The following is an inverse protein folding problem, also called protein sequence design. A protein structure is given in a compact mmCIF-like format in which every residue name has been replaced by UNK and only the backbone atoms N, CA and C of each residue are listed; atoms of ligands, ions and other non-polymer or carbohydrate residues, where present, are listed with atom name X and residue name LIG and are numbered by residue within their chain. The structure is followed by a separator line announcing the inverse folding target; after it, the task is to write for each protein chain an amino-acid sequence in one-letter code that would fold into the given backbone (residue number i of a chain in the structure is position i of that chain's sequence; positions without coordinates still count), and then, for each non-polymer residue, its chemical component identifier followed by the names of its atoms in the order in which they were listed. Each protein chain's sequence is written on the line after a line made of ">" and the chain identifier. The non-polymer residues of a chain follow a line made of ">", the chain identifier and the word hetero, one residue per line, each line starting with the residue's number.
data_IF_385668350713
#
_entry.id   IF_385668350713
#
_cell.length_a   1.000
_cell.length_b   1.000
_cell.length_c   1.000
_cell.angle_alpha   90.00
_cell.angle_beta   90.00
_cell.angle_gamma   90.00
#
_symmetry.space_group_name_H-M   'P 1'
#
loop_
_entity.id
_entity.type
_entity.pdbx_description
1 polymer ?
#
# COMPACT_ATOMS: atom_id res chain seq x y z
N UNK A 1 -4.88 -17.59 11.07
CA UNK A 1 -3.36 -17.64 11.51
C UNK A 1 -3.00 -17.20 10.69
N UNK A 2 -1.43 -16.19 11.20
CA UNK A 2 -0.98 -14.89 10.18
C UNK A 2 -0.10 -15.89 9.30
N UNK A 3 -0.09 -15.62 8.09
CA UNK A 3 0.69 -16.09 6.91
C UNK A 3 1.79 -15.81 6.63
N UNK A 4 3.31 -15.54 7.23
CA UNK A 4 4.16 -15.34 6.70
C UNK A 4 4.58 -16.23 5.60
N UNK A 5 5.15 -15.51 4.28
CA UNK A 5 5.74 -15.85 3.41
C UNK A 5 6.98 -15.42 3.33
N UNK A 6 8.25 -15.99 3.69
CA UNK A 6 9.71 -15.37 4.03
C UNK A 6 9.94 -13.97 4.01
N UNK A 7 9.01 -13.43 5.23
CA UNK A 7 8.71 -11.91 5.61
C UNK A 7 8.75 -11.16 4.24
N UNK A 8 8.28 -11.09 3.22
CA UNK A 8 8.22 -10.68 2.12
C UNK A 8 6.83 -10.30 1.80
N UNK A 9 6.20 -11.12 2.63
CA UNK A 9 4.56 -10.93 2.72
C UNK A 9 3.94 -11.30 4.16
N UNK A 10 2.71 -10.49 4.44
CA UNK A 10 2.37 -10.50 5.50
C UNK A 10 0.96 -11.16 5.30
N UNK A 11 -0.03 -11.96 5.63
CA UNK A 11 -1.22 -11.75 5.47
C UNK A 11 -1.81 -12.63 6.77
N UNK A 12 -2.88 -11.20 7.69
CA UNK A 12 -3.82 -12.03 8.42
C UNK A 12 -4.98 -12.29 8.14
N UNK A 13 -5.44 -13.60 8.69
CA UNK A 13 -6.44 -14.16 8.18
C UNK A 13 -8.09 -13.43 8.94
N UNK A 14 -8.70 -12.71 8.23
CA UNK A 14 -9.84 -11.91 8.26
C UNK A 14 -10.29 -12.13 7.30
N UNK A 15 -11.80 -11.95 7.46
CA UNK A 15 -13.23 -12.46 6.66
C UNK A 15 -13.00 -10.80 5.86
N UNK A 16 -13.27 -10.69 4.71
CA UNK A 16 -13.07 -9.69 3.63
C UNK A 16 -14.62 -9.63 3.07
N UNK A 17 -15.52 -8.84 2.76
CA UNK A 17 -16.13 -8.50 1.79
C UNK A 17 -15.85 -7.66 0.87
N UNK A 18 -15.12 -6.90 1.21
CA UNK A 18 -14.47 -4.99 0.64
C UNK A 18 -12.93 -5.12 0.52
N UNK A 19 -12.30 -4.80 -0.14
CA UNK A 19 -11.05 -4.92 0.41
C UNK A 19 -10.20 -3.58 -0.11
N UNK A 20 -9.56 -2.92 0.37
CA UNK A 20 -8.65 -2.03 0.07
C UNK A 20 -7.13 -1.80 0.15
N UNK A 21 -6.59 -2.06 -1.39
CA UNK A 21 -4.99 -2.46 -1.71
C UNK A 21 -4.43 -0.76 -2.08
N UNK A 22 -3.54 -0.78 -1.26
CA UNK A 22 -2.79 0.84 -1.28
C UNK A 22 -1.11 0.22 -2.20
N UNK A 23 -1.32 1.11 -3.06
CA UNK A 23 0.67 1.42 -2.85
C UNK A 23 1.41 1.78 -2.18
N UNK A 24 2.08 1.05 -1.87
CA UNK A 24 3.02 1.51 -0.72
C UNK A 24 4.00 2.61 -0.88
N UNK A 25 4.43 2.80 -2.38
CA UNK A 25 5.58 3.83 -2.82
C UNK A 25 4.69 4.64 -3.51
N UNK A 26 5.01 6.03 -3.16
CA UNK A 26 4.29 7.45 -3.57
C UNK A 26 3.20 7.67 -3.38
N UNK A 27 2.94 6.14 -1.93
CA UNK A 27 1.35 6.71 -1.03
C UNK A 27 1.98 6.69 0.43
N UNK A 28 2.50 5.43 0.78
CA UNK A 28 2.41 5.63 2.12
C UNK A 28 4.20 5.86 2.59
N UNK A 29 5.43 5.92 1.61
CA UNK A 29 6.75 6.04 0.93
C UNK A 29 6.51 7.36 -0.11
N UNK A 30 7.89 7.73 0.35
CA UNK A 30 8.27 8.95 -0.99
C UNK A 30 8.42 7.83 -2.59
N UNK A 31 8.31 8.42 -3.40
CA UNK A 31 8.73 7.80 -4.65
C UNK A 31 10.00 7.49 -5.22
N UNK A 32 10.38 8.41 -4.69
CA UNK A 32 12.65 9.13 -4.81
C UNK A 32 12.98 8.85 -4.24
N UNK A 33 13.21 6.82 -3.84
CA UNK A 33 14.08 6.29 -2.65
C UNK A 33 15.47 6.67 -2.82
N UNK A 34 16.32 7.82 -2.63
CA UNK A 34 17.78 7.87 -2.91
C UNK A 34 18.10 8.30 -1.92
N UNK A 35 17.80 7.31 -0.67
CA UNK A 35 18.62 6.69 0.77
C UNK A 35 18.06 5.94 1.39
N UNK A 36 18.61 6.32 2.97
CA UNK A 36 17.68 5.32 4.11
C UNK A 36 15.86 6.21 4.27
N UNK A 37 15.43 5.37 4.94
CA UNK A 37 13.91 5.51 5.14
C UNK A 37 14.22 5.98 6.58
N UNK A 38 13.36 6.61 6.42
CA UNK A 38 13.36 7.57 7.70
C UNK A 38 11.71 7.69 8.42
N UNK A 39 11.96 7.88 9.85
CA UNK A 39 10.22 7.38 10.37
C UNK A 39 9.00 8.65 9.67
N UNK A 40 10.05 9.84 9.54
CA UNK A 40 9.46 11.36 8.87
C UNK A 40 9.09 10.74 7.74
N UNK A 41 9.28 10.02 6.87
CA UNK A 41 8.91 9.92 5.62
C UNK A 41 7.60 9.06 5.60
N UNK A 42 7.42 8.63 6.68
CA UNK A 42 6.12 8.16 6.82
C UNK A 42 4.76 8.87 6.33
N UNK A 43 3.77 8.57 5.22
CA UNK A 43 2.73 9.70 5.45
C UNK A 43 1.93 9.39 6.38
N UNK A 44 1.37 10.72 7.00
CA UNK A 44 0.73 10.87 8.12
C UNK A 44 -0.87 11.23 7.79
N UNK A 45 -1.04 11.57 6.46
CA UNK A 45 -2.42 11.21 5.89
C UNK A 45 -2.71 10.38 5.71
N UNK A 46 -1.90 9.36 5.25
CA UNK A 46 -2.29 7.46 4.34
C UNK A 46 -2.43 6.89 5.95
N UNK A 47 -2.11 6.98 7.15
CA UNK A 47 -1.57 6.68 7.99
C UNK A 47 -3.11 7.32 8.88
N UNK A 48 -3.51 8.12 8.68
CA UNK A 48 -4.91 8.85 9.23
C UNK A 48 -5.98 8.27 8.44
N UNK A 49 -6.00 7.82 7.05
CA UNK A 49 -6.97 7.02 6.66
C UNK A 49 -7.11 5.75 7.37
N UNK A 50 -5.68 5.02 6.93
CA UNK A 50 -5.66 3.77 7.47
C UNK A 50 -6.63 3.44 9.08
N UNK A 51 -6.20 4.61 9.31
CA UNK A 51 -7.07 4.22 10.87
C UNK A 51 -8.20 4.52 10.77
N UNK A 52 -8.62 5.46 9.72
CA UNK A 52 -10.18 5.44 9.84
C UNK A 52 -10.72 4.25 8.74
N UNK A 53 -10.12 3.84 8.79
CA UNK A 53 -10.60 2.20 7.55
C UNK A 53 -10.67 0.92 8.76
N UNK A 54 -9.66 1.14 9.53
CA UNK A 54 -9.75 -0.16 10.62
C UNK A 54 -10.72 0.20 11.66
N UNK A 55 -10.56 1.60 11.82
CA UNK A 55 -11.99 1.38 12.68
C UNK A 55 -13.56 1.21 12.42
N UNK A 56 -13.61 1.42 11.07
CA UNK A 56 -14.78 0.62 10.34
C UNK A 56 -14.33 -1.07 10.27
N UNK A 57 -13.55 -1.76 10.53
CA UNK A 57 -13.20 -3.52 10.37
C UNK A 57 -13.16 -3.59 9.18
N UNK A 58 -12.81 -2.63 7.87
CA UNK A 58 -12.74 -2.78 6.90
C UNK A 58 -11.22 -3.39 6.25
N UNK A 59 -10.94 -4.76 5.81
CA UNK A 59 -9.90 -5.53 5.58
C UNK A 59 -9.14 -3.98 4.50
N UNK A 60 -7.41 -3.96 4.72
CA UNK A 60 -6.86 -2.99 4.22
C UNK A 60 -5.50 -3.59 3.80
N UNK A 61 -4.33 -2.70 2.81
CA UNK A 61 -2.95 -3.22 3.20
C UNK A 61 -2.32 -2.92 1.80
N UNK A 62 -1.15 -3.15 1.89
CA UNK A 62 -0.12 -2.71 1.34
C UNK A 62 0.81 -3.61 0.02
N UNK A 63 0.81 -3.45 -1.36
CA UNK A 63 1.66 -3.85 -2.27
C UNK A 63 2.91 -3.06 -2.30
N UNK A 64 4.13 -3.23 -2.46
CA UNK A 64 4.83 -2.35 -2.84
C UNK A 64 4.43 -1.89 -4.82
N UNK A 65 5.17 -0.79 -5.19
CA UNK A 65 5.31 -0.11 -5.93
C UNK A 65 6.08 -0.46 -7.10
N UNK A 66 5.63 -0.15 -8.45
CA UNK A 66 6.76 -0.63 -9.41
C UNK A 66 7.67 -0.36 -9.14
N UNK A 67 8.02 0.48 -9.50
CA UNK A 67 9.27 1.77 -9.46
C UNK A 67 10.26 1.00 -8.47
N UNK A 68 10.24 0.57 -7.46
CA UNK A 68 10.87 0.06 -6.62
C UNK A 68 11.35 -1.34 -6.60
N UNK A 69 10.51 -2.01 -7.48
CA UNK A 69 11.25 -3.21 -8.40
C UNK A 69 12.04 -3.26 -9.73
N UNK A 70 11.98 -1.83 -9.94
CA UNK A 70 12.69 -1.56 -11.56
C UNK A 70 14.36 -1.07 -10.62
N UNK A 71 14.48 -0.41 -9.76
CA UNK A 71 15.56 0.09 -9.35
C UNK A 71 16.24 -0.52 -8.39
N UNK A 72 17.51 -1.51 -8.41
CA UNK A 72 18.01 -1.78 -7.74
C UNK A 72 17.35 -2.49 -6.22
N UNK A 73 16.99 -4.29 -6.80
CA UNK A 73 16.06 -4.79 -5.89
C UNK A 73 16.76 -4.65 -4.54
N UNK A 74 16.15 -4.40 -3.32
CA UNK A 74 16.66 -4.47 -1.84
C UNK A 74 16.76 -5.90 -1.55
N UNK A 75 17.80 -6.67 -0.96
CA UNK A 75 18.02 -7.74 -0.66
C UNK A 75 16.49 -8.43 0.15
N UNK A 76 15.70 -9.34 -0.61
CA UNK A 76 14.66 -10.08 0.31
C UNK A 76 14.48 -9.58 1.66
N UNK A 77 15.77 -9.63 2.59
CA UNK A 77 15.87 -9.61 3.97
C UNK A 77 15.90 -7.75 4.21
N UNK A 78 16.31 -7.37 3.17
CA UNK A 78 15.57 -5.76 3.40
C UNK A 78 14.27 -5.34 3.37
N UNK A 79 13.65 -5.64 2.06
CA UNK A 79 12.53 -5.54 2.12
C UNK A 79 11.16 -6.47 3.93
N UNK A 80 11.88 -7.71 3.92
CA UNK A 80 10.61 -8.45 4.49
C UNK A 80 11.34 -6.97 6.10
N UNK A 81 12.83 -6.75 6.33
CA UNK A 81 13.11 -6.23 7.46
C UNK A 81 12.01 -4.47 7.16
N UNK A 82 11.89 -4.51 6.54
CA UNK A 82 11.45 -2.77 6.02
C UNK A 82 9.35 -2.82 6.62
N UNK A 83 8.95 -3.95 5.78
CA UNK A 83 7.75 -4.52 6.00
C UNK A 83 7.35 -4.63 7.34
N UNK A 84 8.62 -5.27 8.04
CA UNK A 84 8.59 -5.51 9.79
C UNK A 84 7.98 -4.12 10.52
N UNK A 85 9.15 -3.07 10.08
CA UNK A 85 9.12 -2.30 10.57
C UNK A 85 7.72 -1.36 10.20
N UNK A 86 7.43 -1.45 9.32
CA UNK A 86 5.99 -0.38 8.83
C UNK A 86 5.46 -1.00 9.90
N UNK A 87 5.01 -2.41 9.53
CA UNK A 87 3.51 -3.27 10.28
C UNK A 87 3.80 -2.44 11.90
N UNK A 88 4.86 -3.10 12.17
CA UNK A 88 5.00 -2.25 14.02
C UNK A 88 4.51 -0.96 14.30
N UNK A 89 5.06 -0.42 13.45
CA UNK A 89 4.73 1.50 13.25
C UNK A 89 3.21 1.77 13.25
N UNK A 90 2.65 1.20 12.21
CA UNK A 90 1.01 1.51 11.90
C UNK A 90 0.21 0.52 12.19
N UNK A 91 0.39 -0.60 13.35
CA UNK A 91 -0.13 -1.15 14.21
C UNK A 91 0.15 -0.56 15.45
N UNK A 92 1.02 0.04 15.82
CA UNK A 92 0.91 0.91 17.52
C UNK A 92 0.49 2.03 17.25
N UNK A 93 0.16 2.90 15.97
CA UNK A 93 -0.79 4.05 15.76
C UNK A 93 -2.29 3.42 15.26
N UNK A 94 -2.63 2.31 15.69
CA UNK A 94 -4.68 2.09 15.45
C UNK A 94 -4.72 1.81 13.70
N UNK A 95 -3.81 1.76 13.11
CA UNK A 95 -3.51 1.38 11.33
C UNK A 95 -2.58 0.32 11.59
N UNK A 96 -3.22 -0.92 12.00
CA UNK A 96 -2.47 -1.99 11.11
C UNK A 96 -3.07 -2.85 10.19
N UNK A 97 -2.88 -3.09 9.41
CA UNK A 97 -2.90 -3.48 8.11
C UNK A 97 -3.10 -4.98 8.21
N UNK A 98 -4.22 -5.57 7.25
CA UNK A 98 -4.07 -6.79 7.82
C UNK A 98 -3.23 -7.64 6.26
N UNK A 99 -2.47 -6.71 5.40
CA UNK A 99 -1.32 -7.50 4.74
C UNK A 99 -0.37 -6.46 3.94
N UNK A 100 0.63 -7.30 3.77
CA UNK A 100 1.76 -6.67 3.47
C UNK A 100 2.48 -7.47 2.16
N UNK A 101 2.86 -6.67 0.83
CA UNK A 101 3.40 -7.57 -0.09
C UNK A 101 4.55 -6.82 -1.06
N UNK A 102 5.12 -7.44 -0.81
CA UNK A 102 6.92 -6.75 -1.44
C UNK A 102 6.93 -7.18 -2.87
N UNK A 103 5.97 -8.83 -2.86
CA UNK A 103 6.75 -9.24 -4.50
C UNK A 103 5.28 -10.10 -4.41
N UNK A 104 4.82 -10.83 -5.95
CA UNK A 104 3.89 -11.73 -5.83
C UNK A 104 4.57 -12.99 -5.65
N UNK A 105 4.06 -13.93 -4.40
CA UNK A 105 4.38 -15.38 -4.12
C UNK A 105 4.59 -16.66 -4.98
N UNK A 106 4.76 -16.40 -6.28
CA UNK A 106 4.69 -17.75 -7.24
C UNK A 106 5.14 -18.71 -6.72
N UNK A 107 4.43 -19.90 -7.64
CA UNK A 107 5.23 -21.45 -7.06
C UNK A 107 6.34 -21.53 -8.48
N UNK A 108 6.70 -20.58 -9.34
CA UNK A 108 7.30 -21.09 -9.95
C UNK A 108 9.19 -20.94 -9.67
N UNK A 109 9.77 -21.52 -8.88
CA UNK A 109 10.91 -21.78 -9.30
C UNK A 109 11.69 -21.64 -10.15
N UNK A 110 11.15 -20.99 -11.70
CA UNK A 110 11.60 -21.42 -12.45
C UNK A 110 12.95 -20.11 -13.00
N UNK A 111 13.96 -19.83 -12.73
CA UNK A 111 14.69 -18.75 -13.74
C UNK A 111 13.84 -18.13 -14.92
N UNK A 112 12.65 -17.56 -14.96
CA UNK A 112 12.18 -16.77 -15.98
C UNK A 112 13.24 -15.38 -16.22
N UNK A 113 14.23 -15.55 -17.02
CA UNK A 113 15.10 -14.74 -17.32
C UNK A 113 14.75 -13.29 -17.41
N UNK A 114 15.21 -12.24 -16.90
CA UNK A 114 14.72 -11.21 -16.95
C UNK A 114 14.85 -10.26 -18.25
N UNK A 115 13.66 -10.65 -18.94
CA UNK A 115 12.90 -9.76 -19.97
C UNK A 115 11.99 -8.93 -19.39
N UNK A 116 12.23 -7.66 -19.88
CA UNK A 116 11.76 -6.23 -19.63
C UNK A 116 9.97 -6.58 -20.11
N UNK A 117 9.28 -7.29 -20.29
CA UNK A 117 7.92 -7.49 -20.51
C UNK A 117 7.52 -7.96 -18.69
N UNK A 118 8.01 -8.33 -18.24
CA UNK A 118 7.54 -9.11 -16.55
C UNK A 118 8.21 -8.12 -15.59
N UNK A 119 8.34 -7.42 -15.94
CA UNK A 119 8.04 -6.06 -14.81
C UNK A 119 6.81 -5.20 -15.06
N UNK A 120 5.90 -5.14 -16.12
CA UNK A 120 4.36 -4.44 -16.29
C UNK A 120 3.45 -4.87 -15.76
N UNK A 121 3.99 -6.76 -15.31
CA UNK A 121 3.00 -7.71 -14.82
C UNK A 121 2.72 -7.48 -13.39
N UNK A 122 3.31 -6.88 -12.66
CA UNK A 122 3.90 -7.12 -10.60
C UNK A 122 2.43 -6.67 -10.02
N UNK A 123 2.87 -5.55 -10.33
CA UNK A 123 1.21 -4.91 -9.62
C UNK A 123 -0.12 -5.48 -9.96
N UNK A 124 -0.44 -5.89 -10.90
CA UNK A 124 -1.50 -6.93 -11.64
C UNK A 124 -1.39 -8.36 -10.82
N UNK A 125 0.09 -8.75 -10.92
CA UNK A 125 0.19 -10.03 -9.95
C UNK A 125 -0.24 -10.11 -8.12
N UNK A 126 0.24 -9.13 -7.86
CA UNK A 126 0.31 -8.67 -6.80
C UNK A 126 -1.13 -8.44 -5.90
N UNK A 127 -1.85 -7.78 -6.75
CA UNK A 127 -3.61 -7.28 -6.30
C UNK A 127 -4.21 -9.07 -6.98
N UNK A 128 -3.97 -9.69 -7.47
CA UNK A 128 -5.04 -10.34 -8.11
C UNK A 128 -4.67 -11.86 -7.20
N UNK A 129 -3.29 -11.53 -6.43
CA UNK A 129 -2.89 -12.84 -5.58
C UNK A 129 -3.18 -11.95 -4.21
N UNK A 130 -3.23 -11.24 -3.63
CA UNK A 130 -4.14 -10.55 -2.49
C UNK A 130 -5.60 -10.95 -2.51
N UNK A 131 -6.28 -10.36 -3.98
CA UNK A 131 -7.81 -10.77 -3.99
C UNK A 131 -8.02 -12.27 -3.45
N UNK A 132 -7.29 -13.31 -4.62
CA UNK A 132 -7.10 -14.47 -4.19
C UNK A 132 -7.09 -15.07 -3.03
N UNK A 133 -6.20 -14.67 -1.88
CA UNK A 133 -5.84 -14.69 -0.92
C UNK A 133 -7.34 -14.34 0.27
N UNK A 134 -7.52 -13.26 -0.05
CA UNK A 134 -8.89 -12.84 1.09
C UNK A 134 -10.59 -13.69 -0.19
N UNK A 135 -10.87 -14.52 -0.66
CA UNK A 135 -11.31 -14.47 -1.81
C UNK A 135 -12.52 -13.30 -1.94
N UNK A 136 -12.28 -12.28 -2.29
CA UNK A 136 -13.05 -10.85 -3.01
C UNK A 136 -12.72 -11.03 -4.10
N UNK A 137 -13.94 -10.71 -4.55
CA UNK A 137 -14.31 -10.52 -6.68
C UNK A 137 -13.52 -9.03 -6.57
N UNK A 138 -13.32 -8.52 -7.81
CA UNK A 138 -12.76 -7.43 -8.08
C UNK A 138 -13.22 -6.75 -7.84
N UNK A 139 -14.69 -6.58 -8.10
CA UNK A 139 -15.67 -5.42 -7.58
C UNK A 139 -15.68 -4.72 -6.50
N UNK A 140 -15.38 -5.99 -5.34
CA UNK A 140 -15.13 -5.64 -4.23
C UNK A 140 -14.05 -4.73 -3.84
N UNK A 141 -13.07 -4.24 -4.55
CA UNK A 141 -11.87 -4.51 -4.68
C UNK A 141 -11.22 -2.68 -4.60
N UNK A 142 -10.75 -1.81 -4.09
CA UNK A 142 -9.94 -0.43 -4.33
C UNK A 142 -9.06 -0.69 -4.49
N UNK A 143 -8.18 0.10 -5.23
CA UNK A 143 -6.63 -0.17 -5.43
C UNK A 143 -6.80 1.51 -5.32
N UNK A 144 -5.65 2.47 -4.54
CA UNK A 144 -5.21 3.43 -4.09
C UNK A 144 -3.21 3.48 -4.73
N UNK A 145 -3.36 4.58 -5.74
CA UNK A 145 -2.08 4.53 -6.05
C UNK A 145 -1.72 5.99 -6.44
N UNK A 146 -0.52 6.14 -6.26
CA UNK A 146 0.32 7.70 -7.07
C UNK A 146 0.40 7.58 -8.20
N UNK A 147 0.76 5.91 -8.83
CA UNK A 147 1.14 6.22 -9.92
C UNK A 147 0.08 5.78 -11.13
N UNK A 148 0.22 6.31 -12.13
CA UNK A 148 -0.78 6.50 -12.90
C UNK A 148 -0.76 4.93 -13.81
N UNK A 149 0.37 4.43 -13.78
CA UNK A 149 0.71 2.86 -14.83
C UNK A 149 0.45 2.07 -13.69
N UNK A 150 0.33 1.77 -12.40
CA UNK A 150 -0.19 1.17 -11.47
C UNK A 150 -2.10 0.91 -11.67
N UNK A 151 -1.77 2.06 -11.53
CA UNK A 151 -4.02 2.70 -11.58
C UNK A 151 -4.57 1.58 -12.76
N UNK A 152 -3.74 2.01 -14.10
CA UNK A 152 -4.28 1.58 -15.64
C UNK A 152 -4.19 -0.42 -15.15
N UNK A 153 -3.20 -0.64 -14.74
CA UNK A 153 -3.15 -2.10 -14.83
C UNK A 153 -4.20 -2.40 -13.73
N UNK A 154 -4.62 -1.79 -12.45
CA UNK A 154 -5.79 -2.20 -11.72
C UNK A 154 -6.93 -2.07 -12.57
N UNK A 155 -7.12 -0.90 -13.51
CA UNK A 155 -8.49 -0.66 -14.16
C UNK A 155 -8.65 -2.00 -14.94
N UNK A 156 -7.26 -2.44 -15.76
CA UNK A 156 -7.56 -3.20 -16.76
C UNK A 156 -7.76 -4.91 -16.02
N UNK A 157 -8.02 -5.29 -14.45
CA UNK A 157 -8.27 -6.37 -13.85
C UNK A 157 -10.07 -6.12 -13.31
N UNK A 158 -10.47 -4.55 -13.73
CA UNK A 158 -12.25 -4.70 -13.08
C UNK A 158 -12.10 -4.02 -11.61
N UNK A 159 -11.19 -3.41 -11.26
CA UNK A 159 -10.54 -3.10 -9.83
C UNK A 159 -10.84 -1.58 -9.56
N UNK A 160 -11.51 -1.06 -9.20
CA UNK A 160 -12.23 0.27 -8.64
C UNK A 160 -10.69 0.53 -8.34
N UNK A 161 -10.50 1.91 -8.42
CA UNK A 161 -8.97 2.74 -8.80
C UNK A 161 -9.31 4.21 -7.65
N UNK A 162 -8.12 4.58 -7.00
CA UNK A 162 -7.89 5.94 -6.87
C UNK A 162 -7.12 6.55 -6.98
N UNK A 163 -6.92 7.37 -6.89
CA UNK A 163 -6.21 8.43 -7.55
C UNK A 163 -5.25 8.91 -6.41
N UNK A 164 -4.00 8.64 -5.97
CA UNK A 164 -3.56 9.13 -4.50
C UNK A 164 -2.38 10.48 -5.50
N UNK A 165 -2.70 11.94 -4.69
CA UNK A 165 -1.89 13.18 -5.36
C UNK A 165 -1.04 13.48 -3.73
N UNK A 166 -0.03 12.79 -3.56
CA UNK A 166 0.91 13.07 -2.73
C UNK A 166 0.81 14.80 -2.64
N UNK A 167 1.35 15.99 -1.15
CA UNK A 167 1.34 17.54 -1.33
C UNK A 167 2.96 17.17 -2.43
N UNK A 168 2.83 18.15 -2.80
CA UNK A 168 3.87 18.78 -3.70
C UNK A 168 5.06 19.14 -2.63
N UNK A 169 6.42 18.28 -2.96
CA UNK A 169 7.72 18.30 -2.22
C UNK A 169 7.42 19.54 -0.67
N UNK A 170 6.85 19.53 0.33
CA UNK A 170 7.87 19.74 1.57
C UNK A 170 8.22 17.74 1.77
N UNK A 171 9.12 17.35 2.48
CA UNK A 171 9.74 16.59 3.40
C UNK A 171 8.48 15.90 3.91
N UNK A 172 7.60 14.89 3.79
CA UNK A 172 6.55 14.52 5.08
C UNK A 172 6.86 15.07 6.19
N UNK A 173 6.43 15.62 6.87
CA UNK A 173 7.02 16.59 7.75
C UNK A 173 6.17 15.98 9.10
N UNK A 174 7.17 15.22 9.83
CA UNK A 174 7.46 14.57 11.05
C UNK A 174 6.38 15.77 11.87
N UNK A 175 5.68 15.10 12.07
CA UNK A 175 5.07 16.15 13.24
C UNK A 175 5.54 16.61 14.51
N UNK A 176 6.04 17.33 14.47
CA UNK A 176 6.55 18.15 15.42
C UNK A 176 5.82 19.00 16.08
N UNK A 177 5.67 19.59 17.27
CA UNK A 177 4.92 20.25 17.95
C UNK A 177 4.89 21.58 17.61
N UNK A 178 4.22 22.04 16.76
CA UNK A 178 3.43 23.40 16.56
C UNK A 178 3.00 24.34 15.13
N UNK A 179 1.90 24.02 14.88
CA UNK A 179 1.05 24.68 14.51
C UNK A 179 -0.33 24.67 13.98
N UNK A 180 -1.42 25.19 15.06
CA UNK A 180 -3.32 24.84 14.53
C UNK A 180 -3.52 25.06 12.98
N UNK A 181 -2.94 25.50 12.15
CA UNK A 181 -3.57 25.38 10.62
C UNK A 181 -2.66 24.21 9.99
N UNK A 182 -1.53 23.71 10.01
CA UNK A 182 -1.38 22.73 8.77
C UNK A 182 -1.88 21.05 9.44
N UNK A 183 -2.89 21.10 10.76
CA UNK A 183 -3.13 19.99 11.27
C UNK A 183 -4.56 20.03 11.06
N UNK A 184 -5.11 21.04 10.20
CA UNK A 184 -6.45 21.49 9.82
C UNK A 184 -6.78 20.68 8.05
N UNK A 185 -5.37 21.34 7.53
CA UNK A 185 -5.14 21.07 6.36
C UNK A 185 -5.02 19.27 5.69
N UNK A 186 -4.21 18.60 6.93
CA UNK A 186 -3.84 17.25 6.39
C UNK A 186 -5.26 16.51 6.94
N UNK A 187 -5.68 16.83 8.36
CA UNK A 187 -6.91 16.15 8.86
C UNK A 187 -7.93 16.16 6.99
N UNK A 188 -8.21 17.35 6.78
CA UNK A 188 -9.35 17.50 5.60
C UNK A 188 -8.58 16.81 4.13
N UNK A 189 -7.54 16.84 4.02
CA UNK A 189 -7.33 16.04 2.95
C UNK A 189 -7.40 14.26 3.07
N UNK A 190 -7.21 14.10 4.24
CA UNK A 190 -7.29 12.66 5.02
C UNK A 190 -8.93 12.25 4.47
N UNK A 191 -9.75 12.78 5.15
CA UNK A 191 -10.88 12.99 5.12
C UNK A 191 -11.55 12.89 3.47
N UNK A 192 -11.01 13.83 2.66
CA UNK A 192 -11.51 13.86 1.36
C UNK A 192 -11.10 12.95 0.65
N UNK A 193 -9.85 12.17 0.76
CA UNK A 193 -9.28 10.95 0.52
C UNK A 193 -10.33 9.97 0.96
N UNK A 194 -10.28 9.84 2.37
CA UNK A 194 -11.41 8.46 2.75
C UNK A 194 -12.91 8.79 2.26
N UNK A 195 -13.33 9.38 2.41
CA UNK A 195 -14.29 9.94 1.71
C UNK A 195 -15.05 9.21 0.28
N UNK A 196 -13.69 9.41 -0.71
CA UNK A 196 -13.46 9.01 -2.44
C UNK A 196 -13.45 7.24 -2.37
N UNK A 197 -12.23 6.76 -1.13
CA UNK A 197 -12.26 5.40 -0.88
C UNK A 197 -13.88 5.04 -0.68
N UNK A 198 -14.31 5.58 0.59
CA UNK A 198 -15.82 4.99 0.68
C UNK A 198 -17.07 4.93 0.34
N UNK A 199 -16.57 6.00 -0.59
CA UNK A 199 -18.01 6.18 -2.10
C UNK A 199 -17.76 4.55 -3.19
N UNK A 200 -16.79 4.82 -3.62
CA UNK A 200 -16.31 3.78 -4.20
C UNK A 200 -16.02 2.55 -3.51
N UNK A 201 -16.04 2.39 -2.47
CA UNK A 201 -16.01 0.96 -1.53
C UNK A 201 -17.48 0.81 -1.50
N UNK A 202 -18.43 1.77 -1.83
CA UNK A 202 -19.68 0.84 -0.72
C UNK A 202 -19.91 1.55 0.48
N UNK A 203 -19.19 1.74 1.15
CA UNK A 203 -19.56 2.29 2.89
C UNK A 203 -20.34 2.90 3.55
#
# INVERSE_FOLDING_TARGET
>A
MTEEHNGICIFRDVDATTLLIFERDGTLLPSDRRGSIFLSDINAEIVEVARQIRKLGIPFGFISGKKTMERSTPSKSQAAALIKILDQILSSGDASPDFWMAWPTSPYGSTVGRRDDGLQMLSRAMIMEVMRWYAVEKTSCVFVSSSPESLIDAAKLGVRTVRYIPPMAAKFPFVERSQPNEKSSHNRRAEELFEKIANLASL
#
